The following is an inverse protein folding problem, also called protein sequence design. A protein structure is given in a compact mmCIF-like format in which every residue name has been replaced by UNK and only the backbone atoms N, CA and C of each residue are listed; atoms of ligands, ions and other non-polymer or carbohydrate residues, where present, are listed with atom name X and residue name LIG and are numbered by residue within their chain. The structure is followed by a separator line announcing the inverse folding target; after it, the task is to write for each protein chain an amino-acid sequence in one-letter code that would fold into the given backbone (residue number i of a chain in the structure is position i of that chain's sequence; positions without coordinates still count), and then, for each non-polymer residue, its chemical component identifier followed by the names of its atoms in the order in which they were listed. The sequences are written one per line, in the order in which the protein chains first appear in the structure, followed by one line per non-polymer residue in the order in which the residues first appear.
data_IF_628616119139
#
_entry.id   IF_628616119139
#
_cell.length_a   1.000
_cell.length_b   1.000
_cell.length_c   1.000
_cell.angle_alpha   90.00
_cell.angle_beta   90.00
_cell.angle_gamma   90.00
#
_symmetry.space_group_name_H-M   'P 1'
#
loop_
_entity.id
_entity.type
_entity.pdbx_description
1 polymer ?
#
# COMPACT_ATOMS: atom_id res chain seq x y z
N UNK A 1 -55.73 1.97 14.34
CA UNK A 1 -55.53 1.08 13.09
C UNK A 1 -54.64 2.42 12.19
N UNK A 2 -53.20 1.80 12.26
CA UNK A 2 -51.74 2.69 11.48
C UNK A 2 -51.05 3.41 12.43
N UNK A 3 -49.95 2.12 12.35
CA UNK A 3 -48.50 2.19 12.59
C UNK A 3 -47.91 0.80 12.07
N UNK A 4 -47.85 0.80 10.84
CA UNK A 4 -46.92 0.07 10.10
C UNK A 4 -45.73 -0.07 9.32
N UNK A 5 -45.60 1.00 9.16
CA UNK A 5 -44.43 1.13 7.89
C UNK A 5 -42.54 2.24 9.01
N UNK A 6 -42.48 1.48 9.40
CA UNK A 6 -40.91 1.65 10.31
C UNK A 6 -40.40 0.80 9.02
N UNK A 7 -40.15 1.59 8.21
CA UNK A 7 -38.94 1.15 7.74
C UNK A 7 -37.81 0.82 8.48
N UNK A 8 -37.62 -0.24 8.54
CA UNK A 8 -36.21 -1.21 9.06
C UNK A 8 -35.18 0.29 8.60
N UNK A 9 -34.49 1.05 9.82
CA UNK A 9 -33.56 1.92 9.22
C UNK A 9 -32.52 1.22 9.08
N UNK A 10 -31.58 0.64 7.98
CA UNK A 10 -30.37 0.05 7.59
C UNK A 10 -29.84 0.50 8.54
N UNK A 11 -29.05 -0.10 9.57
CA UNK A 11 -27.77 0.10 10.50
C UNK A 11 -26.16 0.37 9.36
N UNK A 12 -26.67 1.53 8.87
CA UNK A 12 -25.50 2.35 8.12
C UNK A 12 -24.22 2.06 8.87
N UNK A 13 -23.15 0.90 7.93
CA UNK A 13 -21.81 0.33 8.70
C UNK A 13 -21.67 2.18 9.27
N UNK A 14 -20.53 1.96 10.70
CA UNK A 14 -19.92 3.55 10.45
C UNK A 14 -18.92 3.60 9.59
N UNK A 15 -18.90 4.70 9.50
CA UNK A 15 -18.45 5.08 8.23
C UNK A 15 -17.16 5.57 8.42
N UNK A 16 -16.14 5.02 7.73
CA UNK A 16 -14.75 4.61 8.23
C UNK A 16 -14.48 6.19 8.05
N UNK A 17 -13.35 6.56 9.10
CA UNK A 17 -12.83 7.67 8.36
C UNK A 17 -11.80 8.16 7.60
N UNK A 18 -11.68 6.74 6.50
CA UNK A 18 -11.22 6.96 5.32
C UNK A 18 -12.25 7.53 4.22
N UNK A 19 -13.66 7.09 4.75
CA UNK A 19 -14.74 7.54 4.01
C UNK A 19 -15.06 9.18 4.22
N UNK A 20 -14.43 9.38 5.33
CA UNK A 20 -15.09 10.67 5.22
C UNK A 20 -13.84 11.69 4.81
N UNK A 21 -12.96 11.20 4.80
CA UNK A 21 -11.20 11.83 3.87
C UNK A 21 -11.92 12.00 2.56
N UNK A 22 -12.52 10.64 2.01
CA UNK A 22 -12.54 11.11 0.42
C UNK A 22 -14.01 11.83 0.08
N UNK A 23 -14.82 11.95 1.24
CA UNK A 23 -16.23 12.89 0.47
C UNK A 23 -15.60 14.29 1.09
N UNK A 24 -14.73 14.74 1.82
CA UNK A 24 -14.35 15.65 2.13
C UNK A 24 -13.23 16.34 0.64
N UNK A 25 -12.88 15.31 0.33
CA UNK A 25 -11.83 15.77 -1.15
C UNK A 25 -13.24 15.43 -2.33
N UNK A 26 -13.98 14.88 -2.21
CA UNK A 26 -14.86 15.06 -3.48
C UNK A 26 -16.02 16.17 -3.22
N UNK A 27 -15.88 16.60 -2.50
CA UNK A 27 -16.41 18.35 -1.98
C UNK A 27 -16.34 18.79 -2.22
N UNK A 28 -14.53 19.05 -2.18
CA UNK A 28 -13.46 20.27 -2.82
C UNK A 28 -13.67 20.14 -3.78
N UNK A 29 -13.64 19.02 -4.49
CA UNK A 29 -13.45 19.02 -6.23
C UNK A 29 -14.60 19.38 -6.39
N UNK A 30 -15.96 19.36 -6.01
CA UNK A 30 -17.23 19.61 -6.42
C UNK A 30 -17.38 21.53 -6.38
N UNK A 31 -16.56 21.68 -5.36
CA UNK A 31 -17.04 23.23 -5.25
C UNK A 31 -15.88 23.91 -6.23
N UNK A 32 -14.82 23.17 -6.68
CA UNK A 32 -13.89 23.90 -7.52
C UNK A 32 -14.62 24.03 -8.80
N UNK A 33 -15.41 22.16 -9.12
CA UNK A 33 -15.73 22.73 -10.49
C UNK A 33 -16.84 23.90 -10.61
N UNK A 34 -17.76 24.01 -9.63
CA UNK A 34 -18.74 24.99 -9.23
C UNK A 34 -18.40 26.46 -9.85
N UNK A 35 -17.18 26.36 -9.28
CA UNK A 35 -16.14 28.28 -8.76
C UNK A 35 -15.85 28.34 -10.74
N UNK A 36 -15.08 27.17 -11.10
CA UNK A 36 -14.74 27.17 -12.58
C UNK A 36 -15.66 27.46 -13.16
N UNK A 37 -16.79 26.40 -13.64
CA UNK A 37 -17.98 27.47 -14.36
C UNK A 37 -18.24 28.60 -14.16
N UNK A 38 -18.64 28.92 -12.75
CA UNK A 38 -18.71 30.29 -12.81
C UNK A 38 -18.07 31.43 -13.48
N UNK A 39 -16.66 30.73 -12.98
CA UNK A 39 -16.21 31.82 -13.42
C UNK A 39 -16.07 32.12 -15.12
N UNK A 40 -15.86 31.12 -16.00
CA UNK A 40 -16.00 30.64 -17.16
C UNK A 40 -17.38 32.10 -17.28
N UNK A 41 -18.28 31.48 -16.68
CA UNK A 41 -19.65 32.94 -17.44
C UNK A 41 -19.39 34.47 -17.04
N UNK A 42 -18.39 34.40 -16.04
CA UNK A 42 -18.44 35.47 -15.98
C UNK A 42 -17.76 36.59 -16.80
N UNK A 43 -16.23 35.40 -17.49
CA UNK A 43 -15.32 35.76 -18.02
C UNK A 43 -16.10 35.85 -19.62
N UNK A 44 -17.00 35.44 -20.14
CA UNK A 44 -18.38 35.13 -21.33
C UNK A 44 -18.61 36.82 -21.40
N UNK A 45 -19.39 37.36 -19.76
CA UNK A 45 -20.13 38.51 -20.09
C UNK A 45 -19.05 39.89 -20.14
N UNK A 46 -17.56 38.99 -19.41
CA UNK A 46 -16.62 40.05 -19.52
C UNK A 46 -15.69 40.74 -21.03
N UNK A 47 -15.97 39.70 -21.76
CA UNK A 47 -15.61 39.61 -23.07
C UNK A 47 -16.84 40.32 -23.91
N UNK A 48 -18.10 40.08 -23.50
CA UNK A 48 -19.18 40.79 -24.30
C UNK A 48 -19.46 42.49 -23.88
N UNK A 49 -19.10 42.68 -22.59
CA UNK A 49 -18.78 44.37 -22.20
C UNK A 49 -17.50 44.52 -22.78
N UNK A 50 -16.10 44.24 -22.70
CA UNK A 50 -15.29 44.77 -23.52
C UNK A 50 -15.93 45.23 -25.05
N UNK A 51 -16.22 44.09 -26.03
CA UNK A 51 -17.08 44.45 -26.98
C UNK A 51 -17.55 45.66 -27.45
N UNK A 52 -18.53 45.29 -26.25
CA UNK A 52 -19.63 46.93 -26.05
C UNK A 52 -18.83 48.36 -26.00
N UNK A 53 -18.24 48.19 -25.46
CA UNK A 53 -16.92 49.20 -24.91
C UNK A 53 -16.04 50.10 -25.69
N UNK A 54 -15.29 48.80 -26.58
CA UNK A 54 -14.65 49.22 -28.27
C UNK A 54 -16.03 49.93 -29.34
N UNK A 55 -16.93 49.29 -29.33
CA UNK A 55 -17.92 49.90 -30.13
C UNK A 55 -18.18 51.18 -29.47
N UNK A 56 -17.89 51.60 -28.40
CA UNK A 56 -18.63 52.93 -27.96
C UNK A 56 -17.05 53.73 -27.90
N UNK A 57 -16.20 53.67 -28.28
CA UNK A 57 -15.10 54.42 -28.32
C UNK A 57 -14.20 54.45 -27.16
N UNK A 58 -14.67 53.63 -26.07
CA UNK A 58 -14.42 53.63 -24.78
C UNK A 58 -12.54 52.68 -24.62
N UNK A 59 -11.75 53.38 -25.29
CA UNK A 59 -10.71 51.92 -25.30
C UNK A 59 -10.21 52.00 -24.05
N UNK A 60 -9.98 52.32 -23.13
CA UNK A 60 -9.02 52.69 -21.49
C UNK A 60 -9.87 51.90 -20.77
N UNK A 61 -11.09 51.79 -21.02
CA UNK A 61 -12.45 50.84 -20.19
C UNK A 61 -11.99 49.68 -20.90
N UNK A 62 -12.20 49.13 -21.78
CA UNK A 62 -11.82 47.97 -22.41
C UNK A 62 -10.76 47.51 -22.43
N UNK A 63 -9.32 47.96 -22.18
CA UNK A 63 -8.56 47.54 -21.74
C UNK A 63 -8.22 47.06 -20.11
N UNK A 64 -9.14 47.88 -19.82
CA UNK A 64 -9.42 47.27 -17.86
C UNK A 64 -10.05 45.97 -17.88
N UNK A 65 -11.09 45.94 -18.57
CA UNK A 65 -11.91 44.73 -18.38
C UNK A 65 -11.07 43.39 -18.69
N UNK A 66 -10.15 44.03 -19.93
CA UNK A 66 -9.50 42.64 -20.75
C UNK A 66 -8.56 42.43 -19.41
N UNK A 67 -7.72 43.02 -18.87
CA UNK A 67 -6.80 42.70 -17.95
C UNK A 67 -7.71 42.34 -16.87
N UNK A 68 -8.79 42.41 -16.39
CA UNK A 68 -9.17 41.35 -15.28
C UNK A 68 -9.80 40.21 -15.76
N UNK A 69 -10.19 40.25 -17.03
CA UNK A 69 -10.28 38.58 -17.98
C UNK A 69 -9.09 37.88 -17.97
N UNK A 70 -8.08 38.62 -18.16
CA UNK A 70 -7.01 37.85 -18.10
C UNK A 70 -6.09 37.34 -16.77
N UNK A 71 -6.54 38.16 -15.83
CA UNK A 71 -6.49 37.79 -14.37
C UNK A 71 -7.10 36.70 -13.83
N UNK A 72 -8.58 36.78 -14.27
CA UNK A 72 -9.75 34.82 -14.35
C UNK A 72 -9.17 33.84 -14.81
N UNK A 73 -8.66 34.46 -15.94
CA UNK A 73 -7.98 33.34 -16.57
C UNK A 73 -6.33 32.38 -15.83
N UNK A 74 -5.91 33.15 -15.88
CA UNK A 74 -4.91 32.34 -14.79
C UNK A 74 -5.15 32.21 -12.95
N UNK A 75 -6.21 32.62 -12.62
CA UNK A 75 -7.03 32.20 -11.49
C UNK A 75 -7.26 30.72 -11.66
N UNK A 76 -7.91 30.27 -12.44
CA UNK A 76 -8.85 29.57 -13.39
C UNK A 76 -7.78 28.77 -13.68
N UNK A 77 -6.75 28.87 -14.42
CA UNK A 77 -6.04 27.83 -14.36
C UNK A 77 -5.10 27.01 -13.06
N UNK A 78 -4.80 27.62 -12.22
CA UNK A 78 -4.58 27.40 -10.83
C UNK A 78 -5.53 26.86 -10.18
N UNK A 79 -6.73 26.98 -10.59
CA UNK A 79 -8.23 25.84 -10.26
C UNK A 79 -7.78 24.85 -10.80
N UNK A 80 -7.89 24.70 -11.99
CA UNK A 80 -7.63 23.13 -12.96
C UNK A 80 -6.27 22.46 -12.50
N UNK A 81 -5.06 22.99 -12.19
CA UNK A 81 -4.02 21.95 -11.42
C UNK A 81 -4.18 21.50 -9.90
N UNK A 82 -5.27 22.25 -9.25
CA UNK A 82 -5.54 22.12 -7.67
C UNK A 82 -6.83 21.02 -8.25
N UNK A 83 -7.63 21.02 -9.38
CA UNK A 83 -8.19 19.95 -9.10
C UNK A 83 -8.08 18.57 -9.73
N UNK A 84 -7.07 18.47 -10.50
CA UNK A 84 -6.06 17.52 -10.93
C UNK A 84 -5.22 17.06 -9.50
N UNK A 85 -4.52 18.13 -8.52
CA UNK A 85 -4.16 17.02 -7.64
C UNK A 85 -5.40 16.81 -6.67
N UNK A 86 -6.09 17.09 -6.64
CA UNK A 86 -7.57 16.72 -5.32
C UNK A 86 -8.11 15.06 -6.17
N UNK A 87 -7.83 15.19 -7.60
CA UNK A 87 -8.39 13.90 -8.35
C UNK A 87 -7.53 12.99 -8.35
N UNK A 88 -5.94 13.21 -8.25
CA UNK A 88 -4.94 12.12 -7.71
C UNK A 88 -5.13 11.78 -6.05
N UNK A 89 -5.12 12.73 -5.23
CA UNK A 89 -5.46 12.33 -4.10
C UNK A 89 -6.59 11.54 -3.97
N UNK A 90 -7.54 11.30 -4.25
CA UNK A 90 -8.65 10.78 -4.75
C UNK A 90 -8.77 9.43 -5.19
N UNK A 91 -8.17 9.14 -6.12
CA UNK A 91 -7.43 8.30 -6.81
C UNK A 91 -6.28 7.67 -5.75
N UNK A 92 -5.34 7.70 -5.15
CA UNK A 92 -4.63 7.17 -4.14
C UNK A 92 -4.98 6.76 -3.03
N UNK A 93 -6.35 7.40 -2.15
CA UNK A 93 -6.72 6.86 -1.60
C UNK A 93 -8.12 5.68 -1.69
N UNK A 94 -8.67 6.31 -3.17
CA UNK A 94 -9.09 4.38 -3.10
C UNK A 94 -8.24 3.26 -3.42
N UNK A 95 -6.93 3.58 -3.61
CA UNK A 95 -6.34 2.45 -4.13
C UNK A 95 -5.94 1.89 -2.74
N UNK A 96 -5.37 3.20 -1.78
CA UNK A 96 -5.36 2.77 -0.11
C UNK A 96 -6.14 1.68 0.30
N UNK A 97 -7.42 2.24 0.51
CA UNK A 97 -8.65 1.18 0.79
C UNK A 97 -8.35 -0.09 0.08
N UNK A 98 -8.07 -0.08 -0.95
CA UNK A 98 -8.17 -1.78 -1.86
C UNK A 98 -6.81 -2.08 -1.15
N UNK A 99 -5.87 -1.92 -1.15
CA UNK A 99 -4.25 -2.23 -0.54
C UNK A 99 -4.68 -2.50 0.65
N UNK A 100 -5.60 -2.49 1.58
CA UNK A 100 -5.70 -2.22 3.09
C UNK A 100 -6.36 -3.36 3.32
N UNK A 101 -7.29 -3.75 2.08
CA UNK A 101 -8.15 -4.78 2.29
C UNK A 101 -7.63 -6.19 1.63
N UNK A 102 -7.01 -6.04 0.87
CA UNK A 102 -6.20 -7.34 0.24
C UNK A 102 -4.89 -7.44 1.27
N UNK A 103 -4.22 -6.74 2.28
CA UNK A 103 -3.68 -7.56 3.01
C UNK A 103 -4.60 -7.79 3.80
N UNK A 104 -5.95 -7.43 4.66
CA UNK A 104 -6.55 -8.24 5.77
C UNK A 104 -6.78 -9.18 5.18
N UNK A 105 -7.50 -9.49 3.80
CA UNK A 105 -7.57 -10.86 3.06
C UNK A 105 -6.77 -11.63 3.73
N UNK A 106 -5.14 -11.66 2.80
CA UNK A 106 -3.90 -12.37 3.03
C UNK A 106 -3.71 -12.42 4.40
N UNK A 107 -4.18 -11.71 5.50
CA UNK A 107 -3.90 -12.05 7.03
C UNK A 107 -4.84 -12.94 7.38
N UNK A 108 -6.04 -13.25 6.83
CA UNK A 108 -7.05 -14.07 7.18
C UNK A 108 -6.96 -15.43 6.40
N UNK A 109 -6.25 -15.23 4.94
CA UNK A 109 -6.58 -16.64 4.51
C UNK A 109 -5.02 -17.17 5.43
N UNK A 110 -4.09 -16.82 5.76
CA UNK A 110 -3.01 -16.91 7.10
C UNK A 110 -3.48 -17.78 8.11
N UNK A 111 -4.05 -17.17 8.47
CA UNK A 111 -4.97 -17.41 10.21
C UNK A 111 -5.61 -19.02 9.74
N UNK A 112 -6.24 -18.90 8.48
CA UNK A 112 -6.93 -19.80 8.05
C UNK A 112 -5.95 -21.17 7.41
N UNK A 113 -5.01 -20.87 6.82
CA UNK A 113 -4.53 -21.86 6.53
C UNK A 113 -3.28 -22.29 8.00
N UNK A 114 -3.10 -21.48 9.00
CA UNK A 114 -2.61 -22.15 10.29
C UNK A 114 -3.32 -22.61 10.71
N UNK A 115 -4.75 -22.65 10.76
CA UNK A 115 -5.44 -23.36 11.54
C UNK A 115 -6.10 -24.55 10.78
N UNK A 116 -5.97 -25.06 9.64
CA UNK A 116 -5.87 -25.78 9.09
C UNK A 116 -4.71 -26.99 9.34
N UNK A 117 -3.66 -25.88 9.17
CA UNK A 117 -1.94 -26.69 9.79
C UNK A 117 -2.28 -27.25 10.67
N UNK A 118 -2.65 -26.44 12.00
CA UNK A 118 -2.85 -27.47 13.33
C UNK A 118 -3.95 -28.65 13.43
N UNK A 119 -4.82 -28.46 12.68
CA UNK A 119 -5.91 -29.84 12.27
C UNK A 119 -4.86 -30.80 11.73
N UNK A 120 -4.18 -30.76 10.87
CA UNK A 120 -3.21 -31.57 10.48
C UNK A 120 -2.31 -31.95 11.33
N UNK A 121 -1.71 -31.13 11.95
CA UNK A 121 -0.28 -31.49 12.74
C UNK A 121 0.73 -32.47 13.61
N UNK A 122 -0.47 -32.98 14.26
CA UNK A 122 0.36 -34.24 15.09
C UNK A 122 -0.38 -35.54 14.56
N UNK A 123 -1.88 -36.33 15.08
CA UNK A 123 -2.05 -37.41 15.07
C UNK A 123 -2.27 -38.12 13.39
N UNK A 124 -2.11 -36.63 12.49
CA UNK A 124 -1.59 -38.17 11.17
C UNK A 124 -0.69 -37.61 10.31
N UNK A 125 0.01 -36.58 11.02
CA UNK A 125 1.72 -37.16 10.78
C UNK A 125 1.87 -38.16 11.64
N UNK A 126 2.03 -39.00 12.94
CA UNK A 126 2.30 -39.41 13.50
C UNK A 126 1.82 -40.96 12.81
N UNK A 127 0.94 -40.90 12.74
CA UNK A 127 -0.35 -41.76 11.62
C UNK A 127 0.60 -42.13 10.71
N UNK A 128 0.75 -41.50 9.73
CA UNK A 128 1.89 -41.69 8.52
C UNK A 128 3.00 -42.31 8.32
N UNK A 129 3.91 -41.60 9.53
CA UNK A 129 5.26 -42.31 9.87
C UNK A 129 5.44 -43.74 10.41
N UNK A 130 3.61 -44.08 11.00
CA UNK A 130 3.79 -45.11 11.74
C UNK A 130 3.63 -46.51 10.54
N UNK A 131 2.71 -45.57 10.26
CA UNK A 131 2.41 -46.58 8.79
C UNK A 131 3.89 -46.95 7.11
N UNK A 132 4.23 -45.27 7.17
CA UNK A 132 5.63 -45.74 6.87
C UNK A 132 6.96 -46.28 7.24
N UNK A 133 6.52 -46.63 8.76
CA UNK A 133 7.71 -47.57 9.77
C UNK A 133 7.65 -48.90 9.16
N UNK A 134 6.17 -49.39 9.39
CA UNK A 134 5.43 -50.70 9.90
C UNK A 134 5.48 -51.14 7.70
N UNK A 135 5.45 -50.26 7.02
CA UNK A 135 5.64 -50.80 5.89
C UNK A 135 7.12 -51.43 5.05
N UNK A 136 8.14 -50.11 5.63
CA UNK A 136 9.32 -50.21 5.39
C UNK A 136 9.82 -51.81 6.19
N UNK A 137 9.39 -52.32 7.22
CA UNK A 137 9.86 -52.99 8.23
C UNK A 137 9.06 -54.45 7.55
N UNK A 138 7.90 -54.42 6.97
CA UNK A 138 7.25 -55.46 6.32
C UNK A 138 7.71 -55.49 5.15
N UNK A 139 8.51 -54.72 3.92
CA UNK A 139 8.98 -54.94 3.08
C UNK A 139 10.41 -55.52 3.62
N UNK A 140 11.16 -54.92 4.81
CA UNK A 140 12.25 -55.92 4.87
C UNK A 140 12.25 -57.59 5.67
N UNK A 141 11.23 -57.42 5.87
CA UNK A 141 10.46 -58.86 6.51
C UNK A 141 10.12 -59.56 5.82
N UNK A 142 9.73 -59.39 4.62
CA UNK A 142 9.41 -59.62 2.95
C UNK A 142 10.72 -59.97 2.71
N UNK A 143 11.66 -58.95 2.29
CA UNK A 143 12.95 -59.57 1.87
C UNK A 143 13.65 -60.34 2.47
N UNK A 144 13.60 -60.22 3.85
CA UNK A 144 14.94 -61.90 4.80
C UNK A 144 14.07 -62.35 4.82
N UNK A 145 12.49 -63.21 4.38
CA UNK A 145 11.86 -64.22 4.41
C UNK A 145 11.66 -64.76 3.26
N UNK A 146 12.30 -64.03 1.51
CA UNK A 146 12.19 -64.38 0.41
C UNK A 146 14.03 -64.63 0.25
N UNK A 147 15.01 -64.12 0.73
CA UNK A 147 16.10 -63.69 0.30
C UNK A 147 17.25 -65.40 1.53
N UNK A 148 16.05 -65.61 2.76
CA UNK A 148 16.32 -66.73 3.79
C UNK A 148 15.66 -67.66 2.62
N UNK A 149 15.13 -67.85 1.91
CA UNK A 149 14.45 -69.39 0.96
C UNK A 149 14.91 -69.75 -0.25
N UNK A 150 15.88 -68.02 -0.94
CA UNK A 150 16.14 -69.02 -2.58
C UNK A 150 17.52 -69.00 -2.34
N UNK A 151 17.88 -70.60 -2.84
CA UNK A 151 19.41 -71.01 -3.45
C UNK A 151 20.33 -70.17 -4.15
N UNK A 152 21.65 -70.22 -4.09
CA UNK A 152 22.18 -69.59 -5.58
C UNK A 152 21.79 -70.21 -6.56
N UNK A 153 21.43 -71.17 -6.81
CA UNK A 153 21.11 -71.94 -8.39
C UNK A 153 19.77 -71.31 -8.61
N UNK A 154 18.44 -70.25 -7.61
CA UNK A 154 17.36 -69.99 -7.87
C UNK A 154 17.31 -68.85 -8.20
N UNK A 155 18.52 -67.84 -7.57
CA UNK A 155 18.82 -66.45 -8.05
C UNK A 155 19.17 -66.12 -9.07
N UNK A 156 20.22 -67.14 -9.99
CA UNK A 156 20.23 -66.96 -11.25
C UNK A 156 19.55 -67.20 -12.26
N UNK A 157 18.52 -67.78 -11.75
CA UNK A 157 17.53 -68.47 -12.96
C UNK A 157 16.55 -66.94 -12.60
N UNK A 158 15.57 -66.81 -11.52
CA UNK A 158 15.55 -65.25 -11.42
C UNK A 158 15.89 -64.07 -12.54
N UNK A 159 17.30 -63.89 -12.24
CA UNK A 159 17.94 -62.87 -12.44
C UNK A 159 17.56 -62.77 -13.96
N UNK A 160 17.95 -64.28 -14.70
CA UNK A 160 17.44 -64.56 -16.29
C UNK A 160 16.68 -64.53 -16.83
N UNK A 161 15.30 -65.00 -16.14
CA UNK A 161 13.64 -64.09 -16.06
C UNK A 161 13.66 -62.89 -16.21
N UNK A 162 14.31 -62.01 -14.96
CA UNK A 162 14.15 -60.66 -15.15
C UNK A 162 15.11 -59.87 -16.45
N UNK A 163 15.93 -60.35 -16.52
CA UNK A 163 16.64 -59.79 -17.98
C UNK A 163 15.88 -60.05 -19.07
N UNK A 164 15.21 -61.20 -19.38
CA UNK A 164 14.47 -61.94 -20.40
C UNK A 164 13.15 -60.66 -20.54
N UNK A 165 12.44 -60.55 -19.05
CA UNK A 165 11.12 -58.93 -19.11
C UNK A 165 11.78 -57.96 -19.47
N UNK A 166 12.81 -57.56 -19.04
CA UNK A 166 13.49 -56.19 -19.05
C UNK A 166 13.70 -56.06 -20.91
N UNK A 167 14.25 -57.44 -21.57
CA UNK A 167 14.41 -57.40 -23.29
C UNK A 167 13.15 -57.23 -23.94
N UNK A 168 12.07 -58.16 -23.14
CA UNK A 168 10.66 -58.38 -23.71
C UNK A 168 9.54 -56.91 -23.42
N UNK A 169 10.28 -55.85 -22.47
CA UNK A 169 9.50 -54.41 -22.09
C UNK A 169 10.02 -53.34 -22.59
N UNK A 170 11.18 -53.94 -24.01
CA UNK A 170 11.78 -52.72 -24.55
C UNK A 170 11.69 -51.37 -24.23
N UNK A 171 12.51 -50.82 -23.64
CA UNK A 171 12.86 -48.85 -23.75
C UNK A 171 11.04 -48.42 -23.22
N UNK A 172 11.24 -48.75 -22.00
CA UNK A 172 10.26 -48.31 -21.41
C UNK A 172 9.88 -46.51 -21.81
N UNK A 173 9.23 -46.48 -22.54
CA UNK A 173 8.88 -44.80 -23.35
C UNK A 173 7.87 -44.35 -21.84
N UNK A 174 8.88 -43.63 -20.80
CA UNK A 174 7.66 -42.99 -19.85
C UNK A 174 7.67 -41.48 -20.59
N UNK A 175 6.42 -41.48 -20.16
CA UNK A 175 6.56 -40.05 -20.65
C UNK A 175 7.13 -38.56 -20.37
N UNK A 176 7.43 -38.04 -20.81
CA UNK A 176 8.39 -36.84 -20.86
C UNK A 176 7.68 -36.46 -19.47
N UNK A 177 8.50 -35.99 -18.26
CA UNK A 177 7.92 -35.51 -17.40
C UNK A 177 7.91 -33.96 -17.80
N UNK A 178 6.30 -33.84 -17.24
CA UNK A 178 5.74 -31.79 -17.53
C UNK A 178 6.89 -31.39 -16.87
N UNK A 179 7.99 -30.87 -18.41
CA UNK A 179 8.72 -29.73 -17.82
C UNK A 179 7.93 -28.56 -17.54
N UNK A 180 7.09 -28.40 -16.65
CA UNK A 180 6.39 -27.52 -15.95
C UNK A 180 7.12 -27.47 -14.32
N UNK A 181 8.12 -26.21 -14.58
CA UNK A 181 8.76 -25.67 -13.27
C UNK A 181 7.16 -26.05 -11.95
N UNK A 182 7.57 -26.58 -11.55
CA UNK A 182 7.20 -26.69 -9.86
C UNK A 182 7.45 -25.05 -9.39
N UNK A 183 6.33 -24.80 -8.91
CA UNK A 183 6.16 -23.64 -8.03
C UNK A 183 7.61 -23.34 -6.95
N UNK A 184 8.81 -23.59 -7.05
CA UNK A 184 10.47 -23.52 -6.60
C UNK A 184 9.69 -22.37 -5.71
N UNK A 185 9.58 -22.71 -4.04
CA UNK A 185 9.25 -21.78 -3.03
C UNK A 185 11.42 -20.98 -3.20
N UNK A 186 10.62 -20.27 -3.68
CA UNK A 186 12.15 -19.87 -3.57
C UNK A 186 11.64 -18.66 -2.53
N UNK A 187 13.04 -19.13 -1.89
CA UNK A 187 13.15 -17.84 -0.33
C UNK A 187 13.13 -16.68 -0.82
N UNK A 188 12.65 -15.85 -0.39
CA UNK A 188 12.10 -14.42 -1.20
C UNK A 188 13.27 -13.90 -0.61
N UNK A 189 14.36 -14.16 -1.85
CA UNK A 189 15.65 -13.49 -2.44
C UNK A 189 15.30 -12.02 -2.70
N UNK A 190 15.09 -10.86 -1.10
CA UNK A 190 14.64 -9.63 -1.61
C UNK A 190 16.74 -9.06 -2.51
N UNK A 191 16.63 -9.36 -3.60
CA UNK A 191 17.22 -8.34 -4.29
C UNK A 191 17.27 -6.49 -3.80
N UNK A 192 17.39 -6.85 -3.38
CA UNK A 192 17.86 -5.11 -2.98
C UNK A 192 19.10 -4.49 -3.87
N UNK A 193 18.66 -4.18 -5.02
CA UNK A 193 19.55 -3.53 -5.70
C UNK A 193 20.20 -2.11 -4.99
N UNK A 194 21.23 -2.67 -4.78
CA UNK A 194 22.46 -1.53 -4.45
C UNK A 194 21.78 0.25 -4.52
N UNK A 195 20.87 0.43 -5.41
CA UNK A 195 20.07 1.13 -5.13
C UNK A 195 18.78 1.42 -4.74
N UNK A 196 18.26 0.17 -4.23
CA UNK A 196 17.36 0.84 -3.32
C UNK A 196 17.93 0.77 -1.64
N UNK A 197 19.32 0.77 -1.33
CA UNK A 197 19.84 1.02 -0.24
C UNK A 197 20.53 2.35 -0.74
N UNK A 198 20.82 2.90 -1.60
CA UNK A 198 21.13 4.33 -1.45
C UNK A 198 20.31 5.25 -1.20
N UNK A 199 18.85 4.79 -1.58
CA UNK A 199 18.14 5.46 -1.66
C UNK A 199 17.36 5.53 0.02
N UNK A 200 17.45 4.37 0.77
CA UNK A 200 17.19 4.28 2.10
C UNK A 200 18.51 4.82 3.16
N UNK A 201 19.38 4.88 2.61
CA UNK A 201 20.65 6.09 3.32
C UNK A 201 20.44 6.69 2.72
N UNK A 202 20.34 7.71 1.59
CA UNK A 202 19.95 8.93 1.32
C UNK A 202 18.47 9.58 2.19
N UNK A 203 17.80 8.94 2.15
CA UNK A 203 16.23 9.48 3.14
C UNK A 203 16.80 9.75 4.17
N UNK A 204 17.26 8.71 4.88
CA UNK A 204 17.81 8.30 6.85
C UNK A 204 19.00 9.72 6.97
N UNK A 205 19.85 10.27 5.92
CA UNK A 205 20.65 11.29 6.05
C UNK A 205 19.53 12.45 5.91
N UNK A 206 18.91 12.93 4.97
CA UNK A 206 17.82 13.80 4.96
C UNK A 206 16.86 13.98 6.06
N UNK A 207 16.38 12.99 6.78
CA UNK A 207 15.67 13.00 8.23
C UNK A 207 16.71 13.22 8.96
N UNK A 208 17.68 12.80 9.09
CA UNK A 208 18.68 13.47 10.14
C UNK A 208 18.81 14.90 10.41
N UNK A 209 19.62 15.47 9.25
CA UNK A 209 19.75 16.86 9.01
C UNK A 209 18.31 17.83 9.25
N UNK A 210 17.52 17.51 8.81
CA UNK A 210 16.00 17.86 9.06
C UNK A 210 16.17 18.36 11.49
N UNK A 211 16.16 16.70 11.31
CA UNK A 211 16.13 16.54 12.91
C UNK A 211 17.02 17.41 13.72
N UNK A 212 18.35 17.65 13.02
CA UNK A 212 19.33 18.15 13.20
C UNK A 212 18.79 19.71 13.39
N UNK A 213 18.20 20.44 11.96
CA UNK A 213 17.90 21.53 11.65
C UNK A 213 16.70 22.08 12.84
N UNK A 214 15.68 20.91 12.65
CA UNK A 214 14.56 21.18 14.25
C UNK A 214 15.63 21.63 15.54
N UNK A 215 16.61 20.94 16.08
CA UNK A 215 16.86 20.60 17.54
C UNK A 215 17.90 22.13 17.35
N UNK A 216 18.32 22.56 16.36
CA UNK A 216 19.33 23.76 16.74
C UNK A 216 18.03 25.39 16.81
N UNK A 217 17.00 25.20 15.54
CA UNK A 217 16.29 25.79 15.70
C UNK A 217 15.47 25.63 17.27
N UNK A 218 15.14 25.24 17.43
CA UNK A 218 14.47 24.87 19.04
C UNK A 218 15.49 25.11 20.43
N UNK A 219 16.48 24.89 20.40
CA UNK A 219 17.65 25.83 21.12
C UNK A 219 17.86 27.02 20.94
N UNK A 220 18.04 27.33 20.22
CA UNK A 220 18.34 28.71 19.46
C UNK A 220 16.82 29.67 19.75
N UNK A 221 15.68 29.06 19.79
CA UNK A 221 14.70 29.68 19.77
C UNK A 221 14.62 30.11 21.90
N UNK A 222 15.14 28.54 22.24
CA UNK A 222 14.64 28.68 23.94
C UNK A 222 15.94 29.80 24.74
N UNK A 223 17.14 30.12 23.73
CA UNK A 223 18.24 30.77 23.93
C UNK A 223 17.33 32.52 23.95
N UNK A 224 16.77 32.75 23.06
CA UNK A 224 16.13 33.92 22.35
C UNK A 224 15.37 34.14 23.74
N UNK A 225 14.25 33.23 23.97
CA UNK A 225 13.23 32.93 25.16
C UNK A 225 14.00 33.59 26.21
N UNK A 226 14.94 33.03 26.81
CA UNK A 226 15.58 33.34 28.18
C UNK A 226 16.21 34.64 27.95
N UNK A 227 16.67 34.70 27.23
CA UNK A 227 17.83 36.70 26.64
C UNK A 227 16.67 37.74 26.99
N UNK A 228 15.45 37.67 26.48
CA UNK A 228 14.01 38.49 26.39
C UNK A 228 13.91 38.26 28.02
N UNK A 229 13.51 37.13 28.69
CA UNK A 229 13.36 37.25 29.97
C UNK A 229 14.09 37.61 31.27
N UNK A 230 15.85 37.63 30.89
CA UNK A 230 16.69 38.50 31.70
C UNK A 230 16.67 39.83 31.36
N UNK A 231 16.14 40.41 29.89
CA UNK A 231 16.53 41.56 29.68
C UNK A 231 15.24 42.66 30.35
N UNK A 232 13.91 41.59 30.46
CA UNK A 232 12.79 42.32 31.12
C UNK A 232 12.87 42.41 32.68
N UNK A 233 13.75 40.67 33.48
CA UNK A 233 14.42 41.19 34.84
C UNK A 233 14.75 42.50 35.15
N UNK A 234 15.58 42.82 34.35
CA UNK A 234 16.64 44.07 34.49
C UNK A 234 15.93 45.19 34.57
N UNK A 235 15.02 45.37 33.40
CA UNK A 235 14.38 46.83 33.61
C UNK A 235 13.53 47.02 34.45
N UNK A 236 13.02 45.66 35.24
CA UNK A 236 11.93 45.76 36.07
C UNK A 236 12.90 45.66 37.49
N UNK A 237 14.20 45.38 37.43
CA UNK A 237 15.44 45.90 38.59
C UNK A 237 15.47 47.34 38.95
N UNK A 238 15.57 48.01 37.86
CA UNK A 238 16.04 49.57 37.41
C UNK A 238 14.97 50.02 37.82
N UNK A 239 13.40 49.99 37.62
CA UNK A 239 12.48 50.56 37.70
C UNK A 239 12.33 50.54 39.04
N UNK A 240 12.57 49.28 39.73
CA UNK A 240 12.47 49.08 41.51
C UNK A 240 13.33 50.05 41.96
N UNK A 241 14.75 50.57 41.45
CA UNK A 241 15.80 50.72 42.63
C UNK A 241 15.72 52.53 41.95
N UNK A 242 14.73 53.13 40.67
CA UNK A 242 14.25 54.28 40.86
C UNK A 242 13.10 54.78 41.60
N UNK A 243 12.33 53.86 42.25
CA UNK A 243 11.20 54.37 43.29
C UNK A 243 11.20 54.37 44.27
N UNK A 244 12.62 53.73 44.98
CA UNK A 244 12.92 53.89 45.86
C UNK A 244 14.45 54.87 46.20
N UNK A 245 14.57 55.86 45.46
CA UNK A 245 14.95 57.12 45.56
C UNK A 245 14.16 57.93 45.60
#
# INVERSE_FOLDING_TARGET
MGNLFRKQQEVLTPVSKQDQAILQLKGQRDKMKQYIKKSEKQMEREKELARQLIKANKKDRALLILKRKRYQESVSEKMLHQLDKIERMVNDLEFAVIEQKVVEQLKNGNEVLKRMNQMISVDDIERIMDETKEAAEFQEEISTMLCGKLGEDDLEEVEKEFAQLIGEEGELNLPEVPSVPLPVKTPLKIRATNEDLVIVVGVAIALAELVILFCVINIAYYYVLSLQSKLILEERRERVALEAS
#
